data_IF_731287270703
#
_entry.id   IF_731287270703
#
_cell.length_a   1.000
_cell.length_b   1.000
_cell.length_c   1.000
_cell.angle_alpha   90.00
_cell.angle_beta   90.00
_cell.angle_gamma   90.00
#
_symmetry.space_group_name_H-M   'P 1'
#
loop_
_entity.id
_entity.type
_entity.pdbx_description
1 polymer ?
#
# COMPACT_ATOMS: atom_id res chain seq x y z
N UNK A 1 -1.17 -7.43 6.96
CA UNK A 1 -1.73 -6.01 6.78
C UNK A 1 -0.54 -5.49 5.82
N UNK A 2 -1.87 -4.92 4.55
CA UNK A 2 -1.88 -4.28 3.17
C UNK A 2 -0.85 -3.02 3.03
N UNK A 3 -0.78 -2.65 4.28
CA UNK A 3 0.06 -1.26 4.05
C UNK A 3 1.80 -1.72 4.50
N UNK A 4 1.88 -2.69 4.59
CA UNK A 4 3.61 -3.02 5.29
C UNK A 4 3.73 -3.20 3.56
N UNK A 5 3.25 -3.97 2.52
CA UNK A 5 3.39 -4.26 1.51
C UNK A 5 3.74 -3.04 0.67
N UNK A 6 2.81 -2.31 0.64
CA UNK A 6 3.04 -0.96 0.67
C UNK A 6 3.64 -0.18 0.16
N UNK A 7 4.28 -0.03 1.48
CA UNK A 7 5.65 0.70 2.15
C UNK A 7 7.56 0.01 1.67
N UNK A 8 6.40 -1.20 1.32
CA UNK A 8 8.23 -2.19 1.08
C UNK A 8 8.27 -2.01 -0.74
N UNK A 9 7.15 -2.05 -1.34
CA UNK A 9 7.52 -1.81 -2.61
C UNK A 9 7.74 -0.12 -3.03
N UNK A 10 7.39 0.78 -2.48
CA UNK A 10 7.68 2.13 -2.60
C UNK A 10 8.71 2.05 -2.17
N UNK A 11 9.70 1.36 -1.14
CA UNK A 11 10.72 1.65 -0.78
C UNK A 11 11.99 1.10 -1.59
N UNK A 12 11.22 0.18 -2.16
CA UNK A 12 12.67 -0.90 -3.86
C UNK A 12 12.23 0.03 -4.82
N UNK A 13 11.45 1.03 -5.37
CA UNK A 13 11.51 1.99 -5.83
C UNK A 13 12.71 2.52 -6.50
N UNK A 14 13.10 3.04 -5.29
CA UNK A 14 14.00 4.09 -5.03
C UNK A 14 15.78 4.07 -4.97
N UNK A 15 15.85 2.27 -4.92
CA UNK A 15 17.42 2.13 -4.50
C UNK A 15 18.02 1.00 -5.59
N UNK A 16 19.09 1.21 -6.35
CA UNK A 16 20.23 0.33 -6.90
C UNK A 16 21.48 0.48 -5.53
N UNK A 17 20.87 -0.53 -4.51
CA UNK A 17 21.53 -0.88 -3.35
C UNK A 17 21.41 -2.33 -3.60
N UNK A 18 22.45 -3.53 -3.53
CA UNK A 18 21.94 -4.83 -3.34
C UNK A 18 21.16 -4.98 -1.86
N UNK A 19 19.95 -6.05 -2.20
CA UNK A 19 19.31 -6.31 -0.99
C UNK A 19 20.51 -7.06 -0.59
N UNK A 20 20.06 -7.12 0.83
CA UNK A 20 20.09 -7.67 2.15
C UNK A 20 19.70 -8.82 1.99
N UNK A 21 20.18 -10.37 1.27
CA UNK A 21 19.23 -11.50 1.58
C UNK A 21 19.26 -11.90 2.95
N UNK A 22 17.71 -12.10 3.07
CA UNK A 22 17.51 -12.83 4.71
C UNK A 22 16.89 -14.25 4.22
N UNK A 23 18.21 -15.12 4.68
CA UNK A 23 17.89 -16.58 4.11
C UNK A 23 16.73 -17.71 4.19
N UNK A 24 15.77 -17.81 3.47
CA UNK A 24 14.78 -18.98 3.37
C UNK A 24 15.16 -20.08 3.83
N UNK A 25 14.98 -20.21 4.90
CA UNK A 25 14.70 -21.87 5.40
C UNK A 25 14.15 -22.89 4.96
N UNK A 26 14.53 -23.82 4.15
CA UNK A 26 13.87 -24.66 3.26
C UNK A 26 13.07 -25.73 3.94
N UNK A 27 12.03 -25.94 3.76
CA UNK A 27 10.79 -27.24 4.43
C UNK A 27 10.55 -28.09 3.47
N UNK A 28 10.86 -28.87 2.84
CA UNK A 28 9.91 -29.90 1.65
C UNK A 28 8.98 -30.63 2.26
N UNK A 29 7.83 -30.58 1.99
CA UNK A 29 6.73 -31.44 2.11
C UNK A 29 6.34 -32.00 0.14
N UNK A 30 5.57 -33.01 0.36
CA UNK A 30 5.37 -33.91 -0.71
C UNK A 30 4.50 -33.90 -1.67
N UNK A 31 4.74 -33.66 -2.99
CA UNK A 31 3.38 -33.65 -3.66
C UNK A 31 2.42 -35.03 -3.89
N UNK A 32 1.47 -35.17 -4.58
CA UNK A 32 1.27 -34.37 -5.06
C UNK A 32 -0.54 -35.03 -5.96
N UNK A 33 -1.07 -33.69 -6.27
CA UNK A 33 -2.47 -34.36 -7.15
C UNK A 33 -3.02 -33.41 -8.02
N UNK A 34 -2.99 -34.23 -9.60
CA UNK A 34 -3.18 -33.70 -10.72
C UNK A 34 -4.46 -33.30 -11.02
N UNK A 35 -4.49 -31.86 -11.53
CA UNK A 35 -5.80 -31.16 -12.32
C UNK A 35 -5.43 -30.80 -13.72
N UNK A 36 -6.52 -31.38 -14.15
CA UNK A 36 -6.28 -31.15 -15.92
C UNK A 36 -6.15 -29.67 -16.41
N UNK A 37 -5.45 -29.25 -17.68
CA UNK A 37 -4.92 -28.51 -18.27
C UNK A 37 -6.84 -27.69 -18.77
N UNK A 38 -6.94 -26.58 -18.34
CA UNK A 38 -7.64 -25.68 -19.13
C UNK A 38 -6.67 -24.52 -19.66
N UNK A 39 -6.88 -23.97 -20.87
CA UNK A 39 -6.07 -23.23 -21.65
C UNK A 39 -6.19 -21.95 -21.05
N UNK A 40 -4.99 -21.33 -21.27
CA UNK A 40 -5.05 -19.81 -20.07
C UNK A 40 -4.45 -19.08 -21.97
N UNK A 41 -5.60 -18.19 -21.56
CA UNK A 41 -5.86 -16.59 -22.98
C UNK A 41 -4.59 -16.14 -22.29
N UNK A 42 -4.04 -15.53 -23.86
CA UNK A 42 -2.66 -15.22 -23.47
C UNK A 42 -2.59 -13.71 -23.02
N UNK A 43 -2.47 -13.72 -21.89
CA UNK A 43 -2.08 -12.10 -21.28
C UNK A 43 -0.85 -12.01 -21.93
N UNK A 44 -0.96 -10.85 -22.64
CA UNK A 44 0.57 -10.15 -23.13
C UNK A 44 1.55 -9.22 -22.16
N UNK A 45 2.50 -10.08 -21.89
CA UNK A 45 3.40 -9.38 -21.20
C UNK A 45 3.46 -8.15 -21.20
N UNK A 46 3.41 -7.24 -20.33
CA UNK A 46 4.01 -5.89 -19.74
C UNK A 46 4.91 -5.39 -20.21
N UNK A 47 5.41 -4.87 -21.40
CA UNK A 47 6.40 -3.65 -21.93
C UNK A 47 7.39 -3.42 -20.61
N UNK A 48 8.50 -4.10 -20.57
CA UNK A 48 9.94 -4.01 -19.80
C UNK A 48 9.66 -2.43 -19.81
N UNK A 49 9.27 -1.56 -18.89
CA UNK A 49 9.41 0.14 -18.61
C UNK A 49 10.76 0.26 -18.00
N UNK A 50 11.34 1.08 -18.16
CA UNK A 50 12.87 1.82 -17.61
C UNK A 50 12.55 1.70 -16.11
N UNK A 51 13.20 1.13 -15.27
CA UNK A 51 13.09 1.01 -13.73
C UNK A 51 13.28 2.39 -12.74
N UNK A 52 13.44 3.30 -13.57
CA UNK A 52 13.90 4.88 -12.65
C UNK A 52 12.95 5.23 -12.45
N UNK A 53 12.19 4.60 -11.74
CA UNK A 53 10.87 5.35 -11.29
C UNK A 53 10.56 7.11 -10.54
N UNK A 54 11.58 7.47 -10.28
CA UNK A 54 11.55 8.58 -9.85
C UNK A 54 12.13 9.65 -10.67
N UNK A 55 11.61 11.27 -10.89
CA UNK A 55 12.20 11.95 -12.26
C UNK A 55 13.33 12.19 -11.41
N UNK A 56 14.53 12.99 -12.61
CA UNK A 56 16.30 13.47 -12.28
C UNK A 56 15.74 14.32 -10.83
N UNK A 57 14.73 14.98 -10.74
CA UNK A 57 14.73 15.76 -9.00
C UNK A 57 14.85 15.05 -8.06
N UNK A 58 14.47 13.01 -8.09
CA UNK A 58 14.00 12.41 -7.06
C UNK A 58 12.61 13.33 -6.32
N UNK A 59 11.76 13.59 -6.98
CA UNK A 59 10.06 13.63 -6.85
C UNK A 59 9.31 12.22 -7.00
N UNK A 60 7.95 12.48 -6.61
CA UNK A 60 7.01 11.45 -6.94
C UNK A 60 6.26 11.91 -8.10
N UNK A 61 6.31 11.66 -9.46
CA UNK A 61 5.16 12.42 -10.74
C UNK A 61 3.61 11.58 -10.45
N UNK A 62 3.16 12.18 -11.02
CA UNK A 62 1.61 11.16 -10.92
C UNK A 62 2.21 10.27 -11.62
N UNK A 63 2.72 9.91 -12.47
CA UNK A 63 3.34 8.73 -13.49
C UNK A 63 3.41 7.55 -12.23
N UNK A 64 4.80 7.75 -11.44
CA UNK A 64 5.36 7.26 -10.60
C UNK A 64 4.46 6.84 -9.66
N UNK A 65 3.46 8.10 -8.73
CA UNK A 65 2.64 7.38 -7.97
C UNK A 65 1.32 6.01 -8.78
N UNK A 66 1.05 6.36 -10.21
CA UNK A 66 0.26 5.26 -10.53
C UNK A 66 0.69 3.42 -10.22
N UNK A 67 2.31 3.58 -11.27
CA UNK A 67 3.52 3.11 -10.60
C UNK A 67 2.90 2.23 -9.44
N UNK A 68 3.24 3.32 -8.52
CA UNK A 68 3.11 2.76 -7.01
C UNK A 68 1.84 2.13 -6.37
N UNK A 69 0.36 2.67 -7.11
CA UNK A 69 -0.60 2.09 -6.55
C UNK A 69 -0.79 0.76 -7.35
N UNK A 70 -0.09 0.87 -8.36
CA UNK A 70 -0.34 -0.90 -9.33
C UNK A 70 0.64 -1.41 -8.14
N UNK A 71 1.36 -1.23 -8.07
CA UNK A 71 2.55 -2.37 -7.72
C UNK A 71 2.29 -2.74 -5.70
N UNK A 72 1.41 -1.37 -5.33
CA UNK A 72 0.57 -1.95 -4.00
C UNK A 72 -0.41 -2.86 -4.02
N UNK A 73 -1.43 -3.11 -4.95
CA UNK A 73 -2.43 -4.13 -5.48
C UNK A 73 -1.89 -5.30 -5.77
N UNK A 74 -0.96 -5.39 -6.47
CA UNK A 74 -0.11 -6.59 -7.00
C UNK A 74 0.47 -7.05 -5.41
N UNK A 75 0.96 -6.74 -4.68
CA UNK A 75 1.09 -6.83 -3.43
C UNK A 75 -0.04 -7.54 -2.27
N UNK A 76 -0.81 -6.86 -2.19
CA UNK A 76 -2.17 -7.46 -1.90
C UNK A 76 -3.08 -8.80 -2.20
N UNK A 77 -2.80 -8.86 -3.89
CA UNK A 77 -3.36 -9.89 -4.24
C UNK A 77 -2.31 -10.92 -4.52
N UNK A 78 -1.00 -10.62 -4.25
CA UNK A 78 -0.32 -11.98 -3.79
C UNK A 78 -0.58 -12.41 -2.29
N UNK A 79 -1.22 -11.30 -0.93
CA UNK A 79 -0.94 -11.70 -0.04
C UNK A 79 -2.94 -12.28 0.40
N UNK A 80 -3.90 -12.52 -0.68
CA UNK A 80 -5.20 -12.52 -0.58
C UNK A 80 -5.12 -13.62 0.67
N UNK A 81 -4.94 -14.75 0.17
CA UNK A 81 -5.01 -16.07 0.58
C UNK A 81 -4.85 -16.06 2.55
N UNK A 82 -3.46 -15.12 2.76
CA UNK A 82 -3.24 -15.32 3.86
C UNK A 82 -4.00 -14.66 4.38
N UNK A 83 -4.23 -12.85 3.97
CA UNK A 83 -5.42 -12.26 4.62
C UNK A 83 -7.19 -12.67 5.47
N UNK A 84 -7.28 -13.95 4.39
CA UNK A 84 -8.57 -14.57 4.68
C UNK A 84 -7.96 -15.63 5.56
N UNK A 85 -6.23 -16.13 5.69
CA UNK A 85 -6.56 -16.83 6.67
C UNK A 85 -6.44 -16.10 7.91
N UNK A 86 -6.36 -14.73 7.95
CA UNK A 86 -5.66 -13.99 9.59
C UNK A 86 -7.25 -14.05 9.94
N UNK A 87 -8.24 -13.23 9.60
CA UNK A 87 -8.94 -12.78 9.36
C UNK A 87 -9.89 -13.95 9.85
N UNK A 88 -9.95 -15.34 8.96
CA UNK A 88 -10.87 -16.42 9.45
C UNK A 88 -10.64 -17.04 10.70
N UNK A 89 -9.46 -16.37 11.21
CA UNK A 89 -9.47 -16.88 13.31
C UNK A 89 -10.08 -16.02 14.12
N UNK A 90 -10.74 -15.31 13.94
CA UNK A 90 -11.29 -14.11 14.14
C UNK A 90 -12.83 -13.37 13.62
N UNK A 91 -12.80 -13.52 12.79
CA UNK A 91 -13.84 -13.23 11.72
C UNK A 91 -14.23 -14.41 10.69
N UNK A 92 -14.90 -13.69 9.72
CA UNK A 92 -15.61 -14.54 8.32
C UNK A 92 -14.92 -15.28 7.56
N UNK A 93 -13.21 -14.34 7.28
CA UNK A 93 -12.43 -14.75 6.54
C UNK A 93 -12.60 -14.35 4.66
N UNK A 94 -13.13 -13.50 4.86
CA UNK A 94 -13.14 -12.66 3.44
C UNK A 94 -12.37 -11.72 3.44
N UNK A 95 -11.53 -10.80 4.19
CA UNK A 95 -10.75 -9.75 3.90
C UNK A 95 -9.79 -9.69 3.10
N UNK A 96 -9.10 -10.74 2.68
CA UNK A 96 -8.29 -10.95 1.46
C UNK A 96 -9.35 -10.56 -0.04
N UNK A 97 -10.09 -11.06 0.27
CA UNK A 97 -11.18 -10.91 -1.00
C UNK A 97 -11.81 -9.39 -1.09
N UNK A 98 -12.35 -8.80 -0.18
CA UNK A 98 -12.17 -7.62 0.34
C UNK A 98 -11.52 -6.76 -0.37
N UNK A 99 -10.70 -6.80 0.39
CA UNK A 99 -9.20 -5.72 -0.24
C UNK A 99 -8.83 -6.41 -1.62
N UNK A 100 -9.15 -7.25 -2.64
CA UNK A 100 -8.86 -7.33 -4.09
C UNK A 100 -9.75 -7.00 -4.75
N UNK A 101 -10.75 -6.80 -4.17
CA UNK A 101 -12.04 -6.55 -5.11
C UNK A 101 -11.87 -4.68 -4.89
N UNK A 102 -11.99 -4.20 -3.82
CA UNK A 102 -10.99 -3.08 -3.70
C UNK A 102 -9.88 -2.35 -4.57
N UNK A 103 -8.97 -2.90 -4.73
CA UNK A 103 -8.09 -2.19 -5.19
C UNK A 103 -7.87 -2.77 -6.81
N UNK A 104 -8.53 -3.54 -7.27
CA UNK A 104 -9.12 -3.99 -8.33
C UNK A 104 -9.94 -2.89 -9.04
N UNK A 105 -10.84 -1.69 -8.48
CA UNK A 105 -11.43 -1.10 -8.57
C UNK A 105 -10.93 -0.05 -8.59
N UNK A 106 -9.33 0.45 -7.48
CA UNK A 106 -8.67 1.31 -7.72
C UNK A 106 -8.27 1.37 -8.63
N UNK A 107 -7.51 0.35 -9.61
CA UNK A 107 -6.40 0.08 -10.48
C UNK A 107 -7.21 0.22 -11.76
N UNK A 108 -8.43 -0.16 -12.14
CA UNK A 108 -9.53 0.04 -13.28
C UNK A 108 -9.65 1.79 -13.31
N UNK A 109 -9.95 2.67 -12.17
CA UNK A 109 -9.93 3.60 -12.36
C UNK A 109 -8.69 4.70 -12.51
N UNK A 110 -7.45 4.52 -11.80
CA UNK A 110 -6.07 4.94 -12.20
C UNK A 110 -5.48 4.28 -13.66
N UNK A 111 -6.11 3.16 -14.45
CA UNK A 111 -5.79 3.46 -15.90
C UNK A 111 -6.67 4.39 -16.62
N UNK A 112 -8.18 4.70 -15.92
CA UNK A 112 -9.45 5.02 -16.84
C UNK A 112 -8.96 6.27 -16.60
N UNK A 113 -8.05 7.48 -15.96
CA UNK A 113 -8.13 8.25 -15.40
C UNK A 113 -6.65 9.29 -16.25
N UNK A 114 -7.02 10.37 -17.06
CA UNK A 114 -6.41 10.65 -17.81
C UNK A 114 -4.83 11.70 -16.97
N UNK A 115 -3.99 11.08 -18.05
CA UNK A 115 -2.33 11.39 -17.23
C UNK A 115 -1.83 12.42 -16.72
N UNK A 116 -2.77 13.82 -17.57
CA UNK A 116 -3.16 14.89 -16.81
C UNK A 116 -3.20 15.20 -15.39
N UNK A 117 -3.93 14.32 -14.68
CA UNK A 117 -4.56 14.07 -13.35
C UNK A 117 -3.51 14.05 -12.70
N UNK A 118 -4.02 15.48 -11.49
CA UNK A 118 -3.23 15.38 -10.39
C UNK A 118 -3.42 14.47 -9.56
N UNK A 119 -2.09 14.36 -8.29
CA UNK A 119 -1.97 13.34 -7.54
C UNK A 119 -3.60 13.03 -6.80
N UNK A 120 -3.70 14.78 -6.20
CA UNK A 120 -4.54 14.57 -5.28
C UNK A 120 -6.29 14.23 -6.27
N UNK A 121 -6.46 14.51 -7.52
CA UNK A 121 -7.09 13.85 -8.11
C UNK A 121 -7.77 12.52 -8.31
N UNK A 122 -6.47 11.92 -8.25
CA UNK A 122 -6.04 10.19 -8.18
C UNK A 122 -6.46 9.55 -7.28
N UNK A 123 -6.18 10.17 -5.92
CA UNK A 123 -6.13 9.89 -4.19
C UNK A 123 -8.36 10.08 -4.51
N UNK A 124 -8.39 10.97 -5.06
CA UNK A 124 -10.30 11.66 -4.83
C UNK A 124 -10.78 10.02 -5.31
N UNK A 125 -10.34 10.29 -6.76
CA UNK A 125 -10.68 9.02 -7.54
C UNK A 125 -10.71 7.20 -6.84
N UNK A 126 -9.86 7.17 -6.83
CA UNK A 126 -9.16 5.72 -5.87
C UNK A 126 -10.22 5.55 -4.31
N UNK A 127 -10.45 6.93 -3.37
CA UNK A 127 -11.11 7.08 -2.76
C UNK A 127 -12.44 6.67 -2.78
N UNK A 128 -13.48 7.23 -3.98
CA UNK A 128 -14.28 6.82 -4.27
C UNK A 128 -14.56 5.43 -4.79
N UNK A 129 -13.70 4.91 -5.82
CA UNK A 129 -13.68 3.44 -5.91
C UNK A 129 -13.84 2.55 -5.16
N UNK A 130 -13.04 3.16 -4.21
CA UNK A 130 -13.33 1.92 -3.11
C UNK A 130 -14.24 2.24 -2.40
N UNK A 131 -14.93 3.12 -2.20
CA UNK A 131 -16.43 3.58 -1.67
C UNK A 131 -17.29 2.62 -2.29
N UNK A 132 -17.30 2.37 -3.60
CA UNK A 132 -18.43 1.88 -4.54
C UNK A 132 -18.42 0.33 -4.82
N UNK A 133 -17.17 0.11 -4.23
CA UNK A 133 -16.68 -1.59 -4.32
C UNK A 133 -16.92 -2.23 -3.40
N UNK A 134 -16.32 -2.02 -2.39
CA UNK A 134 -16.44 -1.98 -0.88
C UNK A 134 -17.35 -1.93 0.13
N UNK A 135 -18.40 -2.88 0.26
CA UNK A 135 -20.05 -2.31 1.16
C UNK A 135 -19.14 -2.54 2.47
N UNK A 136 -18.03 -3.47 3.15
CA UNK A 136 -17.60 -3.69 4.02
C UNK A 136 -17.11 -2.12 5.03
N UNK A 137 -16.73 -2.28 6.40
CA UNK A 137 -16.33 -1.45 6.76
C UNK A 137 -14.83 -1.06 6.30
N UNK A 138 -14.13 -1.12 5.30
CA UNK A 138 -12.96 -1.33 4.94
C UNK A 138 -13.22 -0.26 3.93
N UNK A 139 -13.87 -0.37 2.93
CA UNK A 139 -14.48 0.58 1.74
C UNK A 139 -14.60 2.40 2.32
N UNK A 140 -15.51 2.28 3.18
CA UNK A 140 -15.12 4.03 4.30
C UNK A 140 -13.98 4.17 4.94
N UNK A 141 -13.26 3.27 5.00
CA UNK A 141 -11.97 3.48 5.90
C UNK A 141 -11.08 4.11 4.49
N UNK A 142 -10.70 3.46 3.77
CA UNK A 142 -9.89 3.71 2.71
C UNK A 142 -10.15 4.97 1.73
N UNK A 143 -11.62 5.08 1.23
CA UNK A 143 -11.80 6.17 0.86
C UNK A 143 -11.77 7.58 2.04
N UNK A 144 -11.78 7.66 3.47
CA UNK A 144 -11.47 8.73 3.95
C UNK A 144 -10.11 8.87 4.12
N UNK A 145 -9.21 7.94 3.91
CA UNK A 145 -8.06 8.25 3.83
C UNK A 145 -7.38 8.18 2.93
N UNK A 146 -7.57 8.25 1.65
CA UNK A 146 -7.23 8.75 0.19
C UNK A 146 -7.92 10.20 -0.06
N UNK A 147 -9.03 10.41 0.16
CA UNK A 147 -9.78 11.64 0.58
C UNK A 147 -8.56 12.88 1.15
N UNK A 148 -8.35 12.16 2.36
CA UNK A 148 -7.30 13.44 3.54
C UNK A 148 -6.35 13.43 2.81
N UNK A 149 -5.32 12.13 2.33
CA UNK A 149 -4.01 12.69 1.54
C UNK A 149 -3.83 12.98 0.48
N UNK A 150 -5.09 13.18 -0.53
CA UNK A 150 -5.21 13.92 -1.85
C UNK A 150 -5.24 15.43 -1.29
N UNK A 151 -6.48 15.61 -0.19
CA UNK A 151 -6.22 17.03 0.74
C UNK A 151 -4.90 17.56 1.11
N UNK A 152 -4.16 16.80 1.53
CA UNK A 152 -3.13 16.87 2.24
C UNK A 152 -1.69 17.61 1.07
N UNK A 153 -1.91 16.78 0.72
CA UNK A 153 -0.87 17.01 -0.85
C UNK A 153 -1.36 18.41 -2.14
N UNK A 154 -2.50 18.41 -1.78
CA UNK A 154 -3.46 19.29 -2.62
C UNK A 154 -2.85 19.42 -4.50
N UNK A 155 -3.04 20.58 -4.83
CA UNK A 155 -3.01 20.74 -5.85
C UNK A 155 -1.38 20.54 -7.01
N UNK A 156 -0.13 20.04 -5.69
CA UNK A 156 1.03 19.59 -6.49
C UNK A 156 1.17 19.00 -7.31
N UNK A 157 1.99 19.14 -8.58
CA UNK A 157 2.13 18.02 -9.80
C UNK A 157 3.10 17.04 -9.33
N UNK A 158 3.95 17.32 -8.21
CA UNK A 158 5.00 16.34 -7.95
C UNK A 158 4.99 16.39 -6.56
N UNK A 159 5.32 15.89 -5.61
CA UNK A 159 5.27 15.26 -4.35
C UNK A 159 7.05 14.77 -4.16
N UNK A 160 7.54 15.79 -3.64
CA UNK A 160 9.18 15.96 -2.72
C UNK A 160 8.72 14.68 -1.07
N UNK A 161 9.78 14.52 -0.39
CA UNK A 161 9.64 13.88 0.64
C UNK A 161 8.67 14.05 1.61
N UNK A 162 8.88 15.82 2.05
CA UNK A 162 7.79 16.66 2.78
C UNK A 162 6.22 16.00 2.57
N UNK A 163 5.74 16.15 1.29
CA UNK A 163 4.90 16.52 0.43
C UNK A 163 4.52 14.85 0.40
N UNK A 164 5.28 14.13 0.45
CA UNK A 164 4.90 12.28 0.66
C UNK A 164 4.65 11.85 1.92
N UNK A 165 5.47 12.40 3.03
CA UNK A 165 5.12 12.59 4.25
C UNK A 165 3.78 12.89 5.04
N UNK A 166 3.41 14.10 4.40
CA UNK A 166 1.96 14.64 4.37
C UNK A 166 0.96 13.98 3.76
N UNK A 167 1.28 13.31 2.89
CA UNK A 167 0.25 12.33 2.14
C UNK A 167 -0.07 10.91 3.23
N UNK A 168 1.45 10.46 3.33
CA UNK A 168 1.02 9.14 4.51
C UNK A 168 0.08 9.73 5.91
N UNK A 169 0.38 10.83 6.61
CA UNK A 169 -0.13 11.33 7.50
C UNK A 169 -1.57 11.47 7.44
N UNK A 170 -1.73 11.97 6.08
CA UNK A 170 -3.34 12.20 5.49
C UNK A 170 -4.35 11.00 5.99
N UNK A 171 -3.50 10.23 4.99
CA UNK A 171 -4.05 8.28 5.20
C UNK A 171 -4.23 7.67 6.25
N UNK A 172 -3.22 8.33 7.20
CA UNK A 172 -3.73 7.73 8.62
C UNK A 172 -4.83 8.57 9.40
N UNK A 173 -4.52 10.08 9.12
CA UNK A 173 -5.63 10.66 9.66
C UNK A 173 -6.94 10.18 9.22
N UNK A 174 -7.23 10.50 8.11
CA UNK A 174 -8.72 9.76 7.58
C UNK A 174 -8.99 8.35 7.69
N UNK A 175 -8.57 7.28 8.24
CA UNK A 175 -8.54 6.08 8.66
C UNK A 175 -8.73 6.50 9.80
N UNK A 176 -8.05 7.07 10.70
CA UNK A 176 -8.76 7.32 12.10
C UNK A 176 -9.91 8.11 12.13
N UNK A 177 -9.89 9.42 11.68
CA UNK A 177 -11.37 10.02 11.95
C UNK A 177 -12.49 9.28 11.61
N UNK A 178 -12.42 8.35 10.80
CA UNK A 178 -13.35 7.54 10.08
C UNK A 178 -13.54 6.04 10.87
N UNK A 179 -12.61 5.36 11.19
CA UNK A 179 -12.59 4.33 12.20
C UNK A 179 -12.94 4.53 14.03
N UNK A 180 -12.09 5.71 14.03
CA UNK A 180 -12.11 5.93 15.78
C UNK A 180 -11.07 5.36 16.57
N UNK A 181 -10.30 4.51 15.86
CA UNK A 181 -9.60 3.56 16.37
C UNK A 181 -7.79 4.66 16.77
N UNK A 182 -7.31 4.53 18.03
CA UNK A 182 -5.71 4.88 18.27
C UNK A 182 -4.93 4.16 18.37
N UNK A 183 -3.89 4.69 18.81
CA UNK A 183 -2.51 3.48 18.41
C UNK A 183 -2.90 2.87 20.06
N UNK A 184 -2.69 1.33 19.88
CA UNK A 184 -2.74 0.60 21.05
C UNK A 184 -4.10 -0.27 20.73
N UNK A 185 -4.87 0.37 20.04
CA UNK A 185 -6.29 -0.46 19.95
C UNK A 185 -6.64 -1.62 19.07
N UNK A 186 -4.98 -2.23 18.44
CA UNK A 186 -4.60 -3.66 17.43
C UNK A 186 -5.16 -3.31 16.57
N UNK A 187 -5.32 -2.17 15.43
CA UNK A 187 -5.71 -2.37 14.29
C UNK A 187 -4.95 -1.11 13.24
N UNK A 188 -5.31 -0.99 12.23
CA UNK A 188 -3.97 -0.23 11.38
C UNK A 188 -3.02 0.45 11.45
N UNK A 189 -4.18 1.35 12.58
CA UNK A 189 -3.29 2.67 12.64
C UNK A 189 -2.15 2.03 13.90
N UNK A 190 -1.53 1.02 14.37
CA UNK A 190 -0.53 0.68 14.89
C UNK A 190 0.32 0.25 13.65
N UNK A 191 0.22 0.21 12.66
CA UNK A 191 1.09 0.33 11.65
C UNK A 191 1.37 1.15 11.39
N UNK A 192 0.40 2.18 10.65
CA UNK A 192 0.45 3.75 10.07
C UNK A 192 1.30 4.45 10.43
N UNK A 193 1.21 5.01 12.46
CA UNK A 193 1.57 5.87 13.05
C UNK A 193 3.51 5.42 13.31
N UNK A 194 3.85 4.03 13.40
CA UNK A 194 5.03 4.14 13.60
C UNK A 194 6.32 4.30 11.87
N UNK A 195 5.13 3.96 10.71
CA UNK A 195 5.47 4.12 9.18
C UNK A 195 5.96 5.65 9.38
N UNK A 196 5.11 6.59 9.69
CA UNK A 196 4.98 8.37 9.37
C UNK A 196 5.84 8.73 10.30
N UNK A 197 6.33 8.11 11.45
CA UNK A 197 7.32 8.80 12.41
C UNK A 197 8.71 8.30 12.01
N UNK A 198 8.92 6.80 11.31
CA UNK A 198 10.21 6.65 10.66
C UNK A 198 10.40 7.25 9.34
N UNK A 199 9.51 7.53 8.70
CA UNK A 199 9.77 8.49 7.05
C UNK A 199 9.93 9.87 7.95
N UNK A 200 9.54 10.40 8.89
CA UNK A 200 9.50 11.56 9.28
C UNK A 200 10.96 11.91 10.21
N UNK A 201 11.68 10.97 10.80
CA UNK A 201 13.08 10.77 11.03
C UNK A 201 14.32 10.82 9.65
N UNK A 202 13.46 10.15 8.98
CA UNK A 202 14.75 10.17 8.02
C UNK A 202 14.76 11.19 6.78
N UNK A 203 14.09 12.16 6.82
CA UNK A 203 13.11 13.69 6.39
C UNK A 203 14.00 14.77 6.85
N UNK A 204 13.91 14.45 8.71
CA UNK A 204 14.75 15.18 9.16
C UNK A 204 16.39 15.22 9.18
N UNK A 205 17.23 14.21 8.75
CA UNK A 205 18.14 13.75 8.58
C UNK A 205 18.29 14.34 6.82
N UNK A 206 17.78 14.52 6.21
CA UNK A 206 17.66 15.41 4.97
C UNK A 206 18.00 14.09 3.79
N UNK A 207 17.19 13.09 4.00
CA UNK A 207 17.12 12.12 3.33
C UNK A 207 15.94 12.23 1.89
N UNK A 208 16.50 11.41 0.96
CA UNK A 208 15.64 11.86 -0.27
C UNK A 208 14.17 11.08 -0.33
N UNK A 209 12.86 11.29 -0.77
CA UNK A 209 12.21 10.39 -1.12
C UNK A 209 11.44 8.54 -0.34
N UNK A 210 12.62 8.55 -1.41
CA UNK A 210 12.82 7.08 -1.38
C UNK A 210 13.20 6.84 -0.14
N UNK A 211 14.20 6.85 0.20
CA UNK A 211 14.61 6.24 1.82
C UNK A 211 13.96 6.90 2.74
N UNK A 212 13.02 7.75 2.76
CA UNK A 212 12.00 8.38 3.98
C UNK A 212 10.52 6.86 3.84
N UNK A 213 10.27 6.30 2.76
CA UNK A 213 9.73 5.91 2.01
C UNK A 213 10.19 4.07 2.95
N UNK A 214 11.42 3.72 2.64
CA UNK A 214 12.05 3.05 2.93
C UNK A 214 11.76 2.38 4.55
N UNK A 215 12.33 3.79 5.17
CA UNK A 215 11.81 3.62 6.72
C UNK A 215 10.95 3.62 7.04
N UNK A 216 9.68 4.10 6.18
CA UNK A 216 8.18 4.15 6.67
C UNK A 216 7.84 2.72 6.68
N UNK A 217 7.93 1.39 5.27
CA UNK A 217 8.17 0.19 5.29
C UNK A 217 8.21 -0.43 6.68
N UNK A 218 9.88 -0.08 7.16
CA UNK A 218 10.17 -0.80 8.38
C UNK A 218 9.55 -0.63 9.24
N UNK A 219 8.74 0.45 9.34
CA UNK A 219 8.12 1.54 10.79
C UNK A 219 6.83 0.69 10.85
N UNK A 220 6.47 0.62 9.42
CA UNK A 220 5.06 -0.45 9.40
C UNK A 220 5.20 -1.69 9.79
N UNK A 221 6.16 -2.38 9.51
CA UNK A 221 6.39 -3.95 9.58
C UNK A 221 6.26 -3.96 11.33
N UNK A 222 7.22 -2.92 11.97
CA UNK A 222 7.31 -3.11 13.21
C UNK A 222 6.18 -3.38 14.11
N UNK A 223 5.57 -2.01 13.40
CA UNK A 223 4.26 -1.58 14.38
C UNK A 223 3.03 -2.88 14.25
N UNK A 224 2.89 -3.28 13.05
CA UNK A 224 2.46 -4.63 12.48
C UNK A 224 2.58 -5.44 13.20
N UNK A 225 3.46 -5.94 13.45
CA UNK A 225 4.69 -6.94 14.35
C UNK A 225 4.32 -7.03 15.78
N UNK A 226 4.23 -5.40 16.25
CA UNK A 226 3.80 -4.99 17.61
C UNK A 226 2.51 -5.69 18.35
N UNK A 227 1.03 -5.77 17.25
CA UNK A 227 -0.12 -5.70 17.00
C UNK A 227 -0.36 -7.23 17.79
N UNK A 228 0.60 -8.09 17.65
CA UNK A 228 0.66 -9.79 17.90
C UNK A 228 0.43 -9.39 19.47
N UNK A 229 0.83 -8.92 20.29
CA UNK A 229 1.04 -9.09 21.55
C UNK A 229 0.29 -7.83 22.43
N UNK A 230 -1.04 -7.07 21.66
CA UNK A 230 -1.88 -6.46 21.85
C UNK A 230 -3.02 -6.97 22.29
N UNK A 231 -3.94 -6.61 23.14
CA UNK A 231 -5.19 -6.89 23.21
C UNK A 231 -6.11 -5.76 22.33
N UNK A 232 -6.94 -6.44 21.30
CA UNK A 232 -8.18 -5.66 20.91
C UNK A 232 -8.99 -5.41 22.02
N UNK A 233 -9.44 -4.21 21.85
CA UNK A 233 -10.61 -3.11 22.58
C UNK A 233 -12.14 -3.57 21.79
#
# INVERSE_FOLDING_TARGET
>A
FPFFELCNLLGNYSCDTPALRVGTGQNTVKQPVRHTSRQHAHIKEPKKRDKSGLDRSGQITPDVFRDMMAASAEAIFSQRNYLCELDGDLGDGDHGITMEIGWKAALALVEQTDHTATISELCEGIGQAFLDAVGASVGPLYASGFNAAGEAVGNRLNLDARAMIAWLDGMAQGITARGGAAVGDKTMVDAWEPAIAAAKIRFEQGAPVGDCLMAGAQGASTGANATTQMQSN
#
